data_IF_757564683284
#
_entry.id   IF_757564683284
#
_cell.length_a   1.000
_cell.length_b   1.000
_cell.length_c   1.000
_cell.angle_alpha   90.00
_cell.angle_beta   90.00
_cell.angle_gamma   90.00
#
_symmetry.space_group_name_H-M   'P 1'
#
loop_
_entity.id
_entity.type
_entity.pdbx_description
1 polymer ?
#
# COMPACT_ATOMS: atom_id res chain seq x y z
N UNK A 1 5.60 20.27 2.51
CA UNK A 1 5.24 19.23 1.46
C UNK A 1 5.29 20.58 -0.30
N UNK A 2 4.20 21.42 -0.49
CA UNK A 2 4.23 22.32 -1.40
C UNK A 2 5.45 22.84 -1.70
N UNK A 3 6.15 23.54 -0.79
CA UNK A 3 7.46 24.53 -1.31
C UNK A 3 8.53 23.58 -1.98
N UNK A 4 8.76 21.85 -1.99
CA UNK A 4 8.66 21.00 -2.61
C UNK A 4 9.13 20.56 -4.03
N UNK A 5 8.33 21.43 -4.50
CA UNK A 5 7.30 20.99 -5.87
C UNK A 5 8.24 21.87 -7.00
N UNK A 6 9.01 20.52 -7.86
CA UNK A 6 10.07 20.89 -8.65
C UNK A 6 11.45 20.79 -8.39
N UNK A 7 12.20 20.55 -6.79
CA UNK A 7 13.11 20.20 -6.38
C UNK A 7 13.36 18.87 -6.25
N UNK A 8 12.06 17.91 -5.14
CA UNK A 8 12.52 16.06 -5.13
C UNK A 8 11.95 15.21 -5.80
N UNK A 9 12.70 14.11 -6.30
CA UNK A 9 11.89 13.58 -7.17
C UNK A 9 11.28 12.48 -6.47
N UNK A 10 10.91 12.28 -5.29
CA UNK A 10 10.15 11.61 -3.78
C UNK A 10 9.73 12.65 -2.81
N UNK A 11 8.94 11.97 -2.36
CA UNK A 11 8.07 12.79 -1.02
C UNK A 11 7.40 11.91 -0.26
N UNK A 12 8.01 11.76 1.30
CA UNK A 12 6.78 11.18 2.39
C UNK A 12 5.84 11.89 2.60
N UNK A 13 4.97 11.41 2.49
CA UNK A 13 2.98 11.27 2.00
C UNK A 13 2.77 10.92 3.15
N UNK A 14 2.85 10.42 4.21
CA UNK A 14 2.46 9.82 5.47
C UNK A 14 3.52 10.30 6.75
N UNK A 15 2.89 9.94 8.02
CA UNK A 15 3.48 9.87 9.44
C UNK A 15 4.31 8.69 9.03
N UNK A 16 5.14 8.40 10.19
CA UNK A 16 6.17 7.67 10.05
C UNK A 16 5.61 6.27 10.38
N UNK A 17 6.04 5.26 9.80
CA UNK A 17 5.83 3.74 9.84
C UNK A 17 5.81 2.99 11.41
N UNK A 18 5.03 2.58 12.05
CA UNK A 18 5.08 1.70 13.23
C UNK A 18 4.46 0.60 13.33
N UNK A 19 5.27 -0.70 13.82
CA UNK A 19 4.56 -2.02 13.70
C UNK A 19 3.64 -2.47 14.87
N UNK A 20 2.11 -1.44 14.21
CA UNK A 20 1.07 -1.21 15.36
C UNK A 20 0.27 -0.80 14.57
N UNK A 21 -1.32 -2.04 14.47
CA UNK A 21 -2.31 -1.77 13.93
C UNK A 21 -3.16 -0.54 13.60
N UNK A 22 -3.02 1.04 14.23
CA UNK A 22 -3.27 1.64 14.13
C UNK A 22 -3.06 2.92 13.48
N UNK A 23 -1.34 2.59 14.03
CA UNK A 23 -0.80 3.57 12.76
C UNK A 23 -0.52 2.64 11.45
N UNK A 24 -0.51 1.93 11.27
CA UNK A 24 -1.30 0.80 9.74
C UNK A 24 -2.36 1.67 9.06
N UNK A 25 -3.75 2.26 10.01
CA UNK A 25 -4.71 1.90 9.62
C UNK A 25 -4.97 4.10 9.27
N UNK A 26 -4.04 4.65 10.04
CA UNK A 26 -3.73 5.86 10.02
C UNK A 26 -2.74 6.29 8.36
N UNK A 27 -1.89 5.78 8.64
CA UNK A 27 -0.74 6.08 7.63
C UNK A 27 -1.58 5.32 6.13
N UNK A 28 -2.06 4.56 6.25
CA UNK A 28 -2.87 3.62 5.00
C UNK A 28 -4.41 4.94 4.40
N UNK A 29 -4.67 5.80 5.17
CA UNK A 29 -5.57 6.95 4.73
C UNK A 29 -4.94 7.91 4.73
N UNK A 30 -3.61 8.39 4.97
CA UNK A 30 -2.88 9.83 5.05
C UNK A 30 -2.86 9.45 3.22
N UNK A 31 -1.89 8.17 2.82
CA UNK A 31 -1.09 7.74 2.04
C UNK A 31 -2.51 7.57 0.74
N UNK A 32 -3.63 6.73 1.07
CA UNK A 32 -4.60 6.84 -0.02
C UNK A 32 -5.05 8.16 -0.66
N UNK A 33 -5.47 9.02 0.42
CA UNK A 33 -5.98 10.31 -0.12
C UNK A 33 -4.97 11.63 -0.30
N UNK A 34 -3.78 10.56 -0.57
CA UNK A 34 -2.14 11.26 -0.95
C UNK A 34 -1.88 10.95 -2.89
N UNK A 35 -2.70 9.38 -2.93
CA UNK A 35 -2.21 8.57 -4.08
C UNK A 35 -2.00 9.70 -5.24
N UNK A 36 -3.20 10.11 -5.20
CA UNK A 36 -2.96 10.66 -6.65
C UNK A 36 -2.13 11.93 -6.89
N UNK A 37 -1.01 12.56 -6.21
CA UNK A 37 0.39 12.97 -6.37
C UNK A 37 0.97 12.14 -6.91
N UNK A 38 1.43 10.68 -6.98
CA UNK A 38 1.93 10.13 -7.34
C UNK A 38 2.34 10.27 -9.10
N UNK A 39 3.63 10.34 -9.43
CA UNK A 39 3.68 10.52 -11.02
C UNK A 39 3.18 11.68 -11.13
N UNK A 40 2.28 12.26 -10.99
CA UNK A 40 2.07 14.09 -11.28
C UNK A 40 2.56 14.88 -10.40
N UNK A 41 2.84 14.56 -9.10
CA UNK A 41 3.80 15.85 -8.43
C UNK A 41 5.39 15.70 -8.24
N UNK A 42 5.50 13.75 -8.01
CA UNK A 42 6.55 13.25 -7.14
C UNK A 42 6.50 11.82 -7.77
N UNK A 43 7.57 10.90 -7.17
CA UNK A 43 7.39 9.71 -6.55
C UNK A 43 6.56 9.99 -5.59
N UNK A 44 5.35 9.60 -4.66
CA UNK A 44 5.00 9.53 -3.64
C UNK A 44 6.07 8.18 -2.60
N UNK A 45 6.16 8.73 -1.75
CA UNK A 45 6.80 8.18 -0.58
C UNK A 45 6.05 7.40 0.84
N UNK A 46 5.44 6.10 1.04
CA UNK A 46 4.21 5.62 1.54
C UNK A 46 4.81 5.01 2.85
N UNK A 47 6.39 5.12 3.04
CA UNK A 47 6.98 5.07 4.14
C UNK A 47 7.19 3.27 4.25
N UNK A 48 8.29 2.65 4.61
CA UNK A 48 8.47 1.77 5.13
C UNK A 48 7.94 0.84 4.68
N UNK A 49 8.02 -0.56 4.31
CA UNK A 49 7.75 -1.80 4.54
C UNK A 49 8.03 -2.44 5.48
N UNK A 50 7.24 -2.93 6.58
CA UNK A 50 7.70 -3.23 8.20
C UNK A 50 6.75 -5.12 8.43
N UNK A 51 7.25 -5.72 7.90
CA UNK A 51 6.49 -7.29 8.04
C UNK A 51 6.98 -8.38 8.88
N UNK A 52 8.22 -7.18 9.92
CA UNK A 52 8.85 -8.47 10.92
C UNK A 52 8.85 -7.78 11.85
N UNK A 53 8.25 -8.49 13.04
CA UNK A 53 8.27 -8.14 14.52
C UNK A 53 8.94 -7.64 15.14
N UNK A 54 9.46 -6.64 15.93
CA UNK A 54 10.94 -6.08 16.55
C UNK A 54 10.51 -6.64 18.33
N UNK A 55 10.83 -7.00 19.22
CA UNK A 55 11.01 -7.45 20.74
C UNK A 55 9.62 -5.99 21.34
N UNK A 56 9.69 -4.64 20.56
CA UNK A 56 9.18 -3.96 21.06
C UNK A 56 8.19 -3.33 20.22
N UNK A 57 8.20 -3.72 19.37
CA UNK A 57 7.07 -3.37 18.18
C UNK A 57 6.64 -4.46 17.03
N UNK A 58 5.29 -4.90 17.37
CA UNK A 58 4.68 -5.96 17.07
C UNK A 58 3.73 -5.82 16.45
N UNK A 59 3.01 -6.50 15.56
CA UNK A 59 2.12 -6.30 15.04
C UNK A 59 1.29 -7.81 14.82
N UNK A 60 -0.16 -8.01 14.30
CA UNK A 60 -0.83 -9.35 14.15
C UNK A 60 -0.56 -9.37 12.51
N UNK A 61 -0.74 -10.65 12.28
CA UNK A 61 -0.48 -11.19 10.87
C UNK A 61 -1.51 -10.05 9.70
N UNK A 62 -2.83 -10.04 10.33
CA UNK A 62 -3.94 -9.00 9.54
C UNK A 62 -3.47 -7.42 9.51
N UNK A 63 -2.62 -7.03 10.41
CA UNK A 63 -2.11 -5.82 10.43
C UNK A 63 -0.78 -5.78 9.16
N UNK A 64 -0.21 -6.43 9.43
CA UNK A 64 1.02 -6.59 8.13
C UNK A 64 0.58 -7.00 7.17
N UNK A 65 -0.76 -8.01 6.81
CA UNK A 65 -1.17 -7.75 5.66
C UNK A 65 -1.89 -6.59 4.63
N UNK A 66 -2.52 -5.97 6.27
CA UNK A 66 -2.93 -4.71 5.61
C UNK A 66 -1.96 -3.08 4.99
N UNK A 67 -0.79 -3.74 5.80
CA UNK A 67 -0.14 -2.67 5.52
C UNK A 67 0.83 -2.96 4.66
N UNK A 68 1.11 -4.30 3.80
CA UNK A 68 1.73 -4.81 2.60
C UNK A 68 0.54 -4.31 1.51
N UNK A 69 -0.92 -4.41 1.70
CA UNK A 69 -2.00 -3.92 0.57
C UNK A 69 -1.92 -2.79 0.36
N UNK A 70 -1.82 -1.99 1.56
CA UNK A 70 -1.53 -0.66 1.16
C UNK A 70 -0.59 -0.18 0.02
N UNK A 71 0.98 -0.88 0.36
CA UNK A 71 2.10 -0.76 -0.28
C UNK A 71 1.53 -1.07 -2.22
N UNK A 72 0.97 -2.31 -1.81
CA UNK A 72 0.01 -3.16 -3.08
C UNK A 72 -0.78 -2.37 -3.81
N UNK A 73 -1.35 -1.28 -3.20
CA UNK A 73 -2.15 -0.09 -4.03
C UNK A 73 -1.31 0.99 -4.15
N UNK A 74 -0.52 1.85 -3.44
CA UNK A 74 -0.45 3.07 -3.76
C UNK A 74 0.66 3.16 -4.42
N UNK A 75 1.33 2.27 -4.94
CA UNK A 75 2.68 2.54 -5.68
C UNK A 75 3.36 3.38 -5.30
N UNK A 76 4.68 3.92 -5.87
CA UNK A 76 5.66 5.12 -4.97
C UNK A 76 6.79 4.52 -5.10
N UNK A 77 7.37 5.01 -3.73
CA UNK A 77 8.63 4.28 -3.38
C UNK A 77 8.40 3.10 -2.90
N UNK A 78 9.16 2.18 -2.96
CA UNK A 78 9.40 0.41 -2.00
C UNK A 78 10.38 -0.10 -1.47
N UNK A 79 10.44 0.53 -0.04
CA UNK A 79 12.08 0.23 0.90
C UNK A 79 11.75 -0.57 1.92
N UNK A 80 12.39 -1.55 2.19
CA UNK A 80 12.10 -2.15 3.06
C UNK A 80 12.56 -1.86 4.79
N UNK A 81 11.74 -1.79 5.41
CA UNK A 81 12.59 -1.04 7.01
C UNK A 81 12.56 -2.38 7.72
N UNK A 82 12.43 -3.43 7.45
CA UNK A 82 12.93 -4.92 8.51
C UNK A 82 14.51 -5.08 8.08
N UNK A 83 15.04 -5.87 8.94
CA UNK A 83 16.24 -6.35 9.40
C UNK A 83 16.68 -7.85 8.41
N UNK A 84 17.27 -7.25 7.41
CA UNK A 84 17.22 -8.51 6.32
C UNK A 84 17.73 -9.60 7.00
N UNK A 85 18.43 -10.08 7.88
CA UNK A 85 18.51 -11.40 8.68
C UNK A 85 17.22 -11.90 8.94
N UNK A 86 16.87 -11.27 9.70
CA UNK A 86 15.67 -11.70 10.60
C UNK A 86 14.27 -11.77 9.80
N UNK A 87 14.26 -11.47 8.24
CA UNK A 87 13.16 -11.51 7.18
C UNK A 87 12.56 -12.78 7.97
N UNK A 88 11.36 -13.05 7.82
CA UNK A 88 9.81 -13.98 7.91
C UNK A 88 9.93 -14.98 6.48
N UNK A 89 9.43 -15.65 6.24
CA UNK A 89 9.65 -16.02 4.95
C UNK A 89 7.63 -15.41 3.75
N UNK A 90 6.97 -15.05 5.00
CA UNK A 90 6.18 -14.14 4.92
C UNK A 90 6.51 -12.48 4.24
N UNK A 91 7.85 -12.09 5.02
CA UNK A 91 8.13 -11.07 4.50
C UNK A 91 9.11 -11.10 3.18
N UNK A 92 9.66 -12.10 2.99
CA UNK A 92 10.33 -12.45 2.08
C UNK A 92 9.27 -12.86 0.37
N UNK A 93 7.95 -13.53 0.92
CA UNK A 93 7.04 -13.87 -0.07
C UNK A 93 7.01 -12.14 -0.32
N UNK A 94 6.26 -11.49 0.77
CA UNK A 94 5.45 -10.20 0.23
C UNK A 94 6.49 -9.33 -0.39
N UNK A 95 7.35 -9.11 -0.23
CA UNK A 95 8.22 -8.40 -0.79
C UNK A 95 8.72 -9.07 -2.02
N UNK A 96 9.11 -9.92 -2.66
CA UNK A 96 9.37 -10.21 -3.87
C UNK A 96 7.69 -10.39 -4.38
N UNK A 97 6.27 -10.24 -4.10
CA UNK A 97 5.25 -10.31 -4.82
C UNK A 97 4.68 -8.81 -5.15
N UNK A 98 5.19 -7.99 -4.48
CA UNK A 98 5.65 -6.09 -3.89
C UNK A 98 6.32 -5.92 -5.71
N UNK A 99 7.49 -6.45 -5.63
CA UNK A 99 8.70 -6.12 -6.29
C UNK A 99 8.28 -6.91 -8.02
N UNK A 100 7.59 -7.86 -8.18
CA UNK A 100 6.44 -8.45 -9.19
C UNK A 100 5.34 -7.37 -9.74
N UNK A 101 4.33 -6.80 -8.54
CA UNK A 101 3.63 -5.94 -8.90
C UNK A 101 4.37 -4.80 -9.70
N UNK A 102 5.57 -4.37 -8.71
CA UNK A 102 6.23 -2.62 -9.83
C UNK A 102 6.75 -2.94 -11.00
N UNK A 103 7.22 -4.11 -11.72
CA UNK A 103 7.36 -4.67 -12.80
C UNK A 103 6.12 -4.46 -13.88
N UNK A 104 5.18 -5.13 -13.37
CA UNK A 104 3.48 -4.64 -14.45
C UNK A 104 3.43 -3.48 -14.36
N UNK A 105 2.78 -3.08 -13.40
CA UNK A 105 2.83 -1.14 -13.54
C UNK A 105 3.64 -0.34 -12.31
N UNK A 106 3.74 0.79 -12.42
CA UNK A 106 4.37 1.98 -11.53
C UNK A 106 3.03 3.01 -10.96
N UNK A 107 2.16 2.20 -11.51
CA UNK A 107 0.86 3.20 -11.37
C UNK A 107 0.30 3.08 -9.42
N UNK A 108 -0.19 4.13 -8.95
CA UNK A 108 -0.83 4.07 -7.86
C UNK A 108 -2.23 3.66 -8.27
N UNK A 109 -3.21 2.69 -7.45
CA UNK A 109 -4.62 2.52 -7.62
C UNK A 109 -5.13 3.67 -7.47
N UNK A 110 -6.78 4.08 -8.21
CA UNK A 110 -7.32 5.17 -7.82
C UNK A 110 -8.80 4.65 -6.67
N UNK A 111 -8.62 5.15 -6.19
CA UNK A 111 -9.79 5.18 -4.82
C UNK A 111 -11.30 5.80 -5.26
N UNK A 112 -11.74 5.14 -5.08
CA UNK A 112 -13.25 4.70 -5.97
C UNK A 112 -14.17 5.30 -5.12
N UNK A 113 -13.94 5.88 -3.70
CA UNK A 113 -14.81 6.60 -3.15
C UNK A 113 -14.14 7.55 -1.81
N UNK A 114 -14.62 8.18 -1.05
CA UNK A 114 -13.90 9.07 0.35
C UNK A 114 -14.06 8.26 1.33
N UNK A 115 -14.71 6.87 1.65
CA UNK A 115 -14.52 6.02 2.40
C UNK A 115 -13.21 5.03 2.07
N UNK A 116 -12.43 5.33 1.36
CA UNK A 116 -11.59 4.58 0.99
C UNK A 116 -10.90 2.79 1.14
N UNK A 117 -12.10 2.56 0.72
CA UNK A 117 -12.67 1.06 1.11
C UNK A 117 -12.15 0.31 -0.08
N UNK A 118 -12.16 0.74 -1.08
CA UNK A 118 -12.02 -0.33 -2.57
C UNK A 118 -10.74 1.14 -3.12
N UNK A 119 -9.66 0.38 -3.58
CA UNK A 119 -8.77 1.38 -4.70
C UNK A 119 -8.67 0.04 -5.77
N UNK A 120 -8.62 0.73 -7.60
CA UNK A 120 -8.66 -0.44 -8.04
C UNK A 120 -7.30 -0.21 -9.35
N UNK A 121 -7.16 -0.99 -9.52
CA UNK A 121 -6.00 -0.64 -10.40
C UNK A 121 -5.89 -1.79 -12.14
N UNK A 122 -6.25 -1.53 -13.01
CA UNK A 122 -5.87 -2.46 -14.24
C UNK A 122 -4.39 -2.38 -14.26
N UNK A 123 -3.90 -3.72 -14.06
CA UNK A 123 -2.66 -4.16 -14.23
C UNK A 123 -1.91 -4.83 -14.98
N UNK A 124 -2.75 -5.67 -15.84
CA UNK A 124 -2.49 -5.52 -17.43
C UNK A 124 -3.71 -6.26 -17.98
N UNK A 125 -3.47 -5.71 -19.58
CA UNK A 125 -4.45 -6.24 -20.27
C UNK A 125 -5.43 -6.95 -19.97
N UNK A 126 -5.52 -7.66 -19.31
CA UNK A 126 -6.56 -9.51 -18.81
C UNK A 126 -6.81 -9.04 -17.18
N UNK A 127 -5.79 -8.28 -16.47
CA UNK A 127 -6.09 -8.58 -15.17
C UNK A 127 -6.43 -6.62 -14.26
N UNK A 128 -7.34 -7.17 -13.71
CA UNK A 128 -7.62 -6.16 -12.49
C UNK A 128 -7.14 -6.15 -10.87
N UNK A 129 -6.28 -5.33 -10.47
CA UNK A 129 -5.91 -5.31 -8.92
C UNK A 129 -7.19 -4.86 -8.19
N UNK A 130 -7.67 -5.43 -7.15
CA UNK A 130 -8.76 -4.84 -6.56
C UNK A 130 -8.26 -4.86 -4.98
N UNK A 131 -8.19 -3.83 -4.38
CA UNK A 131 -7.13 -3.86 -3.08
C UNK A 131 -8.63 -3.45 -2.42
N UNK A 132 -9.11 -4.30 -0.74
CA UNK A 132 -10.12 -3.89 0.11
C UNK A 132 -9.59 -4.06 1.27
N UNK A 133 -10.16 -2.36 1.83
CA UNK A 133 -9.37 -1.98 3.20
C UNK A 133 -10.51 -1.44 4.17
N UNK A 134 -10.58 -2.87 4.85
CA UNK A 134 -11.56 -2.96 6.29
C UNK A 134 -10.92 -1.53 7.16
N UNK A 135 -11.49 -0.79 7.71
CA UNK A 135 -10.71 0.04 8.66
C UNK A 135 -11.17 0.37 9.80
N UNK A 136 -12.73 -0.39 9.78
CA UNK A 136 -13.45 -0.48 11.45
C UNK A 136 -13.28 -1.88 11.85
N UNK A 137 -12.69 -2.91 11.61
CA UNK A 137 -12.31 -4.27 12.15
C UNK A 137 -13.59 -5.22 12.05
N UNK A 138 -15.06 -4.10 11.64
CA UNK A 138 -16.02 -5.14 11.73
C UNK A 138 -16.21 -6.18 10.39
N UNK A 139 -16.61 -6.99 10.55
CA UNK A 139 -16.97 -7.90 8.99
C UNK A 139 -17.60 -7.08 8.45
N UNK A 140 -17.32 -6.97 7.24
CA UNK A 140 -17.91 -6.75 5.93
C UNK A 140 -17.88 -6.81 4.58
N UNK A 141 -18.90 -7.17 3.57
CA UNK A 141 -19.13 -7.72 2.24
C UNK A 141 -19.09 -6.47 1.68
N UNK A 142 -18.16 -7.00 0.44
CA UNK A 142 -17.59 -6.26 -1.04
C UNK A 142 -18.15 -6.70 -2.11
N UNK A 143 -19.40 -6.53 -2.96
CA UNK A 143 -19.45 -6.73 -4.09
C UNK A 143 -18.63 -6.60 -5.08
N UNK A 144 -17.52 -7.16 -6.10
CA UNK A 144 -17.05 -6.67 -7.34
C UNK A 144 -17.50 -6.63 -8.22
N UNK A 145 -17.96 -6.11 -9.29
CA UNK A 145 -18.47 -5.71 -10.29
C UNK A 145 -17.52 -6.13 -11.76
N UNK A 146 -18.02 -7.32 -12.30
CA UNK A 146 -16.93 -7.19 -13.32
C UNK A 146 -17.11 -6.73 -14.93
N UNK A 147 -16.85 -5.96 -15.64
CA UNK A 147 -17.39 -5.32 -16.74
C UNK A 147 -17.59 -6.41 -18.13
N UNK A 148 -17.04 -7.42 -18.13
CA UNK A 148 -16.41 -8.48 -18.88
C UNK A 148 -16.68 -10.38 -17.65
N UNK A 149 -18.02 -11.09 -18.55
CA UNK A 149 -17.35 -12.38 -17.87
C UNK A 149 -16.49 -12.71 -17.50
N UNK A 150 -16.31 -13.62 -16.08
CA UNK A 150 -14.83 -14.16 -15.35
C UNK A 150 -14.84 -15.29 -16.34
N UNK A 151 -13.82 -15.81 -17.27
CA UNK A 151 -13.59 -16.66 -17.74
C UNK A 151 -13.23 -18.12 -16.95
#
# INVERSE_FOLDING_TARGET
MWPSLGLVDAMRVSDDVERNADRFCQIARETLMRSWQHRQLWQIDPDCLTLTSLPNQSADRASYEFHRNLLLASGGLLLSGDPLPKLTPFAKQSLKRLLKRFQYSQKAAKITSLSMRHAFLPLTDKNDLHCLFNFNGKAQEFTLVANHPVQ
#
